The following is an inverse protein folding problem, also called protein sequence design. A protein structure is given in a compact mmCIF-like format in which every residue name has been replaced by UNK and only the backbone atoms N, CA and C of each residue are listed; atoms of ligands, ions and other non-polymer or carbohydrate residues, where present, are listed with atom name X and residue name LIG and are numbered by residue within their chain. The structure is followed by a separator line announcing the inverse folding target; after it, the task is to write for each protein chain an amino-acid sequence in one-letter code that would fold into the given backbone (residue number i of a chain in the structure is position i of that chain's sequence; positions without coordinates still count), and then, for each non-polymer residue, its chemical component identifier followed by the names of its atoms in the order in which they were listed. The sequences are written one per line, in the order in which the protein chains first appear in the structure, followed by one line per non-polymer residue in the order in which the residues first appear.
data_IF_116040709832
#
_entry.id   IF_116040709832
#
_cell.length_a   1.000
_cell.length_b   1.000
_cell.length_c   1.000
_cell.angle_alpha   90.00
_cell.angle_beta   90.00
_cell.angle_gamma   90.00
#
_symmetry.space_group_name_H-M   'P 1'
#
loop_
_entity.id
_entity.type
_entity.pdbx_description
1 polymer ?
#
# COMPACT_ATOMS: atom_id res chain seq x y z
N UNK A 1 0.37 -9.05 3.03
CA UNK A 1 0.10 -8.57 1.65
C UNK A 1 -0.46 -10.14 0.99
N UNK A 2 0.02 -11.10 0.47
CA UNK A 2 -0.82 -12.63 0.01
C UNK A 2 -2.23 -12.58 0.58
N UNK A 3 -1.97 -12.73 1.95
CA UNK A 3 -3.11 -12.99 2.77
C UNK A 3 -4.79 -11.96 2.43
N UNK A 4 -4.10 -11.02 2.82
CA UNK A 4 -5.72 -9.80 2.21
C UNK A 4 -5.90 -9.90 0.59
N UNK A 5 -5.01 -10.00 -0.18
CA UNK A 5 -5.24 -9.87 -1.00
C UNK A 5 -5.97 -10.89 -2.16
N UNK A 6 -5.66 -12.22 -1.51
CA UNK A 6 -6.27 -13.13 -2.24
C UNK A 6 -7.61 -13.42 -1.66
N UNK A 7 -8.54 -12.48 -0.59
CA UNK A 7 -9.96 -12.61 -0.78
C UNK A 7 -9.80 -11.23 -1.96
N UNK A 8 -9.32 -10.33 -2.52
CA UNK A 8 -9.42 -9.73 -3.21
C UNK A 8 -9.73 -9.69 -4.91
N UNK A 9 -9.66 -10.63 -5.08
CA UNK A 9 -9.18 -10.86 -6.77
C UNK A 9 -10.90 -11.16 -7.75
N UNK A 10 -11.59 -10.46 -7.77
CA UNK A 10 -12.99 -10.67 -8.50
C UNK A 10 -13.12 -12.26 -9.71
N UNK A 11 -14.21 -12.44 -9.90
CA UNK A 11 -14.33 -13.34 -10.92
C UNK A 11 -13.83 -12.89 -12.30
N UNK A 12 -12.73 -13.86 -12.63
CA UNK A 12 -12.06 -13.65 -14.24
C UNK A 12 -10.37 -12.91 -13.77
N UNK A 13 -10.26 -12.63 -12.93
CA UNK A 13 -8.90 -12.16 -12.24
C UNK A 13 -7.85 -13.36 -11.25
N UNK A 14 -7.04 -13.87 -11.92
CA UNK A 14 -5.91 -14.41 -11.31
C UNK A 14 -4.72 -13.65 -10.65
N UNK A 15 -4.32 -14.33 -9.91
CA UNK A 15 -2.77 -13.73 -9.32
C UNK A 15 -2.24 -14.31 -8.90
N UNK A 16 -0.66 -14.00 -9.61
CA UNK A 16 0.79 -15.05 -8.94
C UNK A 16 1.46 -14.16 -8.71
N UNK A 17 2.17 -14.88 -7.49
CA UNK A 17 3.10 -14.14 -6.71
C UNK A 17 4.61 -14.97 -6.76
N UNK A 18 5.41 -13.70 -6.85
CA UNK A 18 7.03 -14.40 -6.88
C UNK A 18 7.68 -13.84 -5.37
N UNK A 19 8.83 -14.50 -4.72
CA UNK A 19 9.21 -13.75 -3.60
C UNK A 19 10.12 -13.41 -3.63
N UNK A 20 10.94 -12.06 -3.02
CA UNK A 20 12.03 -11.46 -3.16
C UNK A 20 13.02 -11.91 -1.49
N UNK A 21 13.75 -12.63 -1.56
CA UNK A 21 14.40 -12.54 -0.09
C UNK A 21 14.78 -11.36 0.33
N UNK A 22 14.20 -11.04 2.02
CA UNK A 22 14.60 -10.02 2.70
C UNK A 22 14.99 -10.41 3.71
N UNK A 23 16.21 -9.83 4.32
CA UNK A 23 16.60 -9.37 5.81
C UNK A 23 15.61 -9.28 6.99
N UNK A 24 15.98 -10.19 7.95
CA UNK A 24 14.96 -10.32 9.19
C UNK A 24 14.68 -9.00 10.12
N UNK A 25 16.27 -8.17 9.43
CA UNK A 25 16.30 -6.60 10.21
C UNK A 25 16.13 -5.76 9.01
N UNK A 26 14.50 -4.91 9.46
CA UNK A 26 14.33 -3.70 8.52
C UNK A 26 14.99 -2.94 8.46
N UNK A 27 15.64 -2.27 8.16
CA UNK A 27 16.65 -0.99 8.01
C UNK A 27 16.58 -0.34 6.56
N UNK A 28 17.06 1.15 6.77
CA UNK A 28 17.27 1.52 5.41
C UNK A 28 18.22 1.19 4.38
N UNK A 29 19.26 0.69 4.95
CA UNK A 29 20.22 -0.31 4.13
C UNK A 29 20.12 -1.38 3.39
N UNK A 30 19.04 -1.98 4.47
CA UNK A 30 18.42 -3.46 3.76
C UNK A 30 17.26 -3.42 2.74
N UNK A 31 16.67 -2.25 3.16
CA UNK A 31 15.52 -2.26 1.93
C UNK A 31 15.37 -1.86 0.61
N UNK A 32 16.94 -0.74 0.98
CA UNK A 32 17.17 -0.08 -0.33
C UNK A 32 17.89 -1.52 -1.17
N UNK A 33 18.59 -2.18 -0.78
CA UNK A 33 19.60 -3.33 -1.02
C UNK A 33 18.05 -4.47 -2.18
N UNK A 34 17.18 -4.62 -1.82
CA UNK A 34 15.98 -4.98 -2.70
C UNK A 34 15.81 -4.74 -4.00
N UNK A 35 16.42 -3.59 -4.22
CA UNK A 35 16.03 -3.10 -5.89
C UNK A 35 16.93 -4.15 -6.81
N UNK A 36 18.15 -4.27 -6.27
CA UNK A 36 19.14 -5.32 -7.06
C UNK A 36 18.14 -6.48 -7.44
N UNK A 37 17.60 -7.63 -6.54
CA UNK A 37 16.31 -8.13 -6.67
C UNK A 37 15.29 -8.67 -7.30
N UNK A 38 14.87 -7.29 -7.57
CA UNK A 38 13.39 -6.80 -8.34
C UNK A 38 13.52 -7.62 -9.33
N UNK A 39 14.32 -7.21 -10.67
CA UNK A 39 14.38 -7.82 -11.90
C UNK A 39 13.71 -9.79 -11.91
N UNK A 40 15.50 -10.10 -10.93
CA UNK A 40 15.37 -11.52 -10.57
C UNK A 40 13.76 -11.58 -10.74
N UNK A 41 13.47 -11.76 -9.36
CA UNK A 41 12.35 -11.93 -9.27
C UNK A 41 10.88 -12.08 -9.68
N UNK A 42 10.72 -10.64 -10.81
CA UNK A 42 10.32 -10.19 -12.13
C UNK A 42 9.95 -11.23 -13.05
N UNK A 43 11.20 -11.70 -13.29
CA UNK A 43 11.56 -12.87 -14.59
C UNK A 43 11.02 -14.26 -13.88
N UNK A 44 10.82 -14.41 -12.99
CA UNK A 44 9.80 -15.54 -12.88
C UNK A 44 8.51 -15.53 -12.77
N UNK A 45 7.99 -14.95 -12.89
CA UNK A 45 6.47 -14.32 -13.87
C UNK A 45 7.13 -14.54 -15.40
N UNK A 46 6.44 -15.39 -16.02
CA UNK A 46 6.45 -15.93 -17.13
C UNK A 46 5.56 -14.78 -18.29
N UNK A 47 6.88 -14.42 -19.05
CA UNK A 47 6.20 -13.20 -19.95
C UNK A 47 5.82 -13.59 -20.49
N UNK A 48 4.94 -14.77 -21.03
CA UNK A 48 4.09 -15.19 -22.26
C UNK A 48 2.58 -15.26 -21.59
N UNK A 49 2.42 -14.90 -20.42
CA UNK A 49 1.57 -14.70 -20.08
C UNK A 49 0.51 -13.25 -20.10
N UNK A 50 1.62 -12.31 -20.58
CA UNK A 50 1.27 -11.18 -20.87
C UNK A 50 0.23 -10.52 -19.56
N UNK A 51 1.15 -10.22 -18.50
CA UNK A 51 0.18 -9.74 -17.62
C UNK A 51 -0.17 -8.41 -17.41
N UNK A 52 -1.41 -7.85 -17.41
CA UNK A 52 -1.72 -6.51 -17.72
C UNK A 52 -1.33 -5.74 -16.36
N UNK A 53 -1.11 -5.80 -15.37
CA UNK A 53 -0.34 -5.38 -14.49
C UNK A 53 1.00 -6.36 -13.52
N UNK A 54 1.67 -5.65 -13.27
CA UNK A 54 2.36 -6.27 -12.19
C UNK A 54 2.73 -5.58 -10.93
N UNK A 55 2.75 -5.90 -9.86
CA UNK A 55 2.99 -4.84 -8.61
C UNK A 55 4.37 -5.56 -7.91
N UNK A 56 4.91 -4.40 -7.13
CA UNK A 56 6.36 -4.67 -6.43
C UNK A 56 5.84 -4.25 -4.85
N UNK A 57 5.22 -5.74 -4.08
CA UNK A 57 4.19 -5.44 -2.22
C UNK A 57 5.05 -5.26 -1.52
N UNK A 58 6.00 -4.41 -1.34
CA UNK A 58 6.31 -3.67 -0.16
C UNK A 58 6.42 -1.94 -0.48
N UNK A 59 6.13 -1.82 0.96
CA UNK A 59 5.74 -0.03 0.69
C UNK A 59 7.22 0.38 1.32
N UNK A 60 7.64 0.09 2.62
CA UNK A 60 8.73 0.65 2.95
C UNK A 60 10.12 0.41 1.77
N UNK A 61 10.35 -1.11 1.44
CA UNK A 61 11.22 -0.59 0.28
C UNK A 61 11.44 0.49 -1.00
N UNK A 62 9.98 0.24 -1.30
CA UNK A 62 9.22 1.35 -2.63
C UNK A 62 9.58 2.32 -2.23
N UNK A 63 9.27 2.74 -1.27
CA UNK A 63 9.64 4.35 -0.51
C UNK A 63 11.09 4.50 -0.72
N UNK A 64 11.90 3.87 0.00
CA UNK A 64 12.89 3.87 -0.27
C UNK A 64 14.16 4.00 -1.00
N UNK A 65 13.96 2.75 -1.93
CA UNK A 65 14.25 3.18 -3.75
C UNK A 65 13.78 4.29 -4.58
N UNK A 66 12.46 4.60 -4.61
CA UNK A 66 12.17 5.01 -4.81
C UNK A 66 11.08 4.78 -6.25
N UNK A 67 9.96 5.49 -6.48
CA UNK A 67 8.85 4.50 -7.14
C UNK A 67 9.55 4.56 -8.85
N UNK A 68 9.61 5.64 -9.45
CA UNK A 68 10.59 5.34 -10.89
C UNK A 68 11.70 4.21 -10.65
N UNK A 69 12.23 3.46 -9.47
CA UNK A 69 13.63 3.19 -9.58
C UNK A 69 13.13 1.70 -9.78
N UNK A 70 12.06 1.41 -9.00
CA UNK A 70 10.99 0.31 -8.17
C UNK A 70 10.26 -0.26 -10.15
N UNK A 71 9.96 0.95 -10.96
CA UNK A 71 9.14 0.71 -11.88
C UNK A 71 10.18 0.24 -13.78
N UNK A 72 11.06 1.17 -13.33
CA UNK A 72 12.33 0.45 -13.65
C UNK A 72 12.94 -0.47 -13.73
N UNK A 73 13.33 -1.20 -12.81
CA UNK A 73 13.67 -2.45 -12.03
C UNK A 73 12.35 -3.47 -12.94
N UNK A 74 11.19 -3.35 -12.48
CA UNK A 74 9.84 -3.99 -13.13
C UNK A 74 10.24 -4.34 -14.03
N UNK A 75 10.51 -3.29 -15.23
CA UNK A 75 10.39 -3.32 -16.59
C UNK A 75 11.43 -4.10 -17.16
N UNK A 76 12.90 -4.09 -16.74
CA UNK A 76 13.82 -4.83 -17.04
C UNK A 76 13.27 -6.52 -17.61
N UNK A 77 12.73 -7.08 -16.73
CA UNK A 77 12.36 -8.58 -17.33
C UNK A 77 10.23 -8.15 -17.83
N UNK A 78 9.86 -7.11 -17.39
CA UNK A 78 8.34 -7.16 -18.82
C UNK A 78 8.35 -5.29 -18.73
N UNK A 79 9.01 -5.57 -19.69
CA UNK A 79 9.17 -3.60 -20.14
C UNK A 79 7.97 -3.43 -21.12
N UNK A 80 6.84 -4.46 -21.05
CA UNK A 80 5.37 -3.02 -21.13
C UNK A 80 4.31 -3.01 -20.56
N UNK A 81 4.78 -4.39 -19.33
CA UNK A 81 3.44 -4.21 -18.70
C UNK A 81 3.37 -2.90 -17.46
N UNK A 82 1.82 -2.41 -17.50
CA UNK A 82 1.77 -1.31 -16.25
C UNK A 82 2.70 -2.07 -15.35
N UNK A 83 2.98 -1.06 -14.15
CA UNK A 83 3.28 -1.90 -13.10
C UNK A 83 3.07 -0.57 -11.78
N UNK A 84 2.95 -0.97 -10.64
CA UNK A 84 2.86 0.06 -9.50
C UNK A 84 3.40 -0.65 -8.19
N UNK A 85 3.31 -0.13 -7.13
CA UNK A 85 3.61 -0.53 -5.93
C UNK A 85 2.83 0.34 -4.78
N UNK A 86 2.71 -0.46 -3.17
CA UNK A 86 2.15 0.44 -2.37
C UNK A 86 2.07 1.56 -2.23
N UNK A 87 3.26 2.49 -2.22
CA UNK A 87 3.42 3.59 -2.13
C UNK A 87 2.61 4.53 -3.04
N UNK A 88 3.10 4.25 -4.25
CA UNK A 88 2.55 4.66 -5.50
C UNK A 88 1.34 4.81 -5.93
N UNK A 89 0.20 3.55 -5.08
CA UNK A 89 -0.56 3.24 -5.07
C UNK A 89 -1.69 4.24 -4.00
N UNK A 90 -0.89 4.25 -2.51
CA UNK A 90 -1.36 5.14 -1.72
C UNK A 90 -1.40 6.53 -2.47
N UNK A 91 -0.39 7.52 -2.88
CA UNK A 91 -0.45 8.48 -3.46
C UNK A 91 -1.65 8.71 -4.93
N UNK A 92 -2.01 7.47 -5.66
CA UNK A 92 -3.29 7.24 -6.85
C UNK A 92 -4.53 7.67 -5.88
N UNK A 93 -4.62 7.04 -4.71
CA UNK A 93 -5.92 6.22 -3.88
C UNK A 93 -6.08 7.92 -3.45
N UNK A 94 -5.24 8.43 -2.38
CA UNK A 94 -5.68 9.79 -1.98
C UNK A 94 -5.84 11.11 -2.87
N UNK A 95 -5.27 11.15 -4.27
CA UNK A 95 -5.56 11.73 -5.27
C UNK A 95 -7.43 11.41 -5.95
N UNK A 96 -7.90 9.97 -5.85
CA UNK A 96 -9.24 9.47 -6.22
C UNK A 96 -10.25 10.01 -4.59
N UNK A 97 -9.36 10.01 -3.33
CA UNK A 97 -10.22 10.70 -2.49
C UNK A 97 -10.45 12.13 -2.40
N UNK A 98 -9.60 12.75 -3.14
CA UNK A 98 -9.68 13.94 -3.13
C UNK A 98 -8.88 14.41 -1.54
N UNK A 99 -7.98 13.94 -1.04
CA UNK A 99 -7.39 14.01 0.50
C UNK A 99 -6.19 14.36 0.52
N UNK A 100 -5.82 15.17 1.28
CA UNK A 100 -4.52 16.15 0.96
C UNK A 100 -3.78 16.21 2.12
N UNK A 101 -4.65 16.10 3.79
CA UNK A 101 -4.65 16.26 4.75
C UNK A 101 -4.56 14.95 5.51
N UNK A 102 -3.57 14.15 5.60
CA UNK A 102 -3.94 12.80 5.88
C UNK A 102 -2.71 12.76 7.31
N UNK A 103 -3.20 11.55 8.55
CA UNK A 103 -2.89 10.47 9.25
C UNK A 103 -1.80 9.34 9.16
N UNK A 104 -0.93 9.38 9.27
CA UNK A 104 -0.49 7.97 9.63
C UNK A 104 0.04 7.42 10.13
N UNK A 105 -0.25 6.34 9.69
CA UNK A 105 -0.01 4.68 11.31
C UNK A 105 0.81 3.67 10.86
N UNK A 106 2.27 3.48 11.15
CA UNK A 106 3.53 2.93 10.35
C UNK A 106 3.65 1.65 11.46
N UNK A 107 4.30 0.24 11.56
CA UNK A 107 5.22 -0.45 12.17
C UNK A 107 6.43 0.07 12.86
N UNK A 108 7.33 0.71 11.85
CA UNK A 108 8.00 0.97 11.78
C UNK A 108 9.17 2.20 13.02
N UNK A 109 10.52 2.02 12.79
CA UNK A 109 11.19 2.99 13.91
C UNK A 109 10.95 4.75 12.97
N UNK A 110 11.35 5.50 13.81
CA UNK A 110 11.28 7.17 13.64
C UNK A 110 12.19 7.19 12.10
N UNK A 111 13.45 6.63 11.73
CA UNK A 111 13.88 6.77 10.71
C UNK A 111 12.96 6.59 9.69
N UNK A 112 12.34 4.96 9.21
CA UNK A 112 12.04 4.57 8.38
C UNK A 112 10.48 5.49 8.63
N UNK A 113 9.90 5.83 9.54
CA UNK A 113 8.71 6.57 9.50
C UNK A 113 8.90 8.04 8.90
N UNK A 114 9.97 8.43 9.25
CA UNK A 114 9.80 10.24 8.67
C UNK A 114 10.29 10.10 6.90
N UNK A 115 10.84 8.65 6.52
CA UNK A 115 11.74 8.58 5.31
C UNK A 115 9.84 8.41 4.34
N UNK A 116 8.63 7.76 5.32
CA UNK A 116 7.29 7.61 4.30
C UNK A 116 6.87 8.84 4.68
N UNK A 117 6.82 9.75 5.85
CA UNK A 117 6.25 10.71 5.76
C UNK A 117 6.82 12.22 4.64
N UNK A 118 8.08 11.97 4.70
CA UNK A 118 8.94 12.92 4.13
C UNK A 118 8.29 12.55 2.41
N UNK A 119 8.76 11.53 1.88
CA UNK A 119 7.73 11.07 0.62
C UNK A 119 6.78 11.46 0.34
N UNK A 120 5.83 11.37 1.24
CA UNK A 120 4.28 11.23 1.03
C UNK A 120 3.98 12.88 0.99
N UNK A 121 4.72 13.68 1.57
CA UNK A 121 4.84 14.89 1.73
C UNK A 121 5.52 15.77 0.57
N UNK A 122 6.76 15.16 -0.20
CA UNK A 122 7.28 15.22 -1.46
C UNK A 122 6.27 15.52 -2.68
N UNK A 123 4.94 14.47 -2.21
CA UNK A 123 3.87 13.77 -3.26
C UNK A 123 2.47 15.09 -2.93
N UNK A 124 2.83 16.27 -2.26
CA UNK A 124 2.08 17.02 -2.36
C UNK A 124 1.03 16.72 -0.89
N UNK A 125 1.05 15.75 -0.29
CA UNK A 125 0.12 15.28 0.95
C UNK A 125 0.96 16.01 2.35
N UNK A 126 -0.11 16.52 3.16
CA UNK A 126 -0.04 17.17 4.31
C UNK A 126 -0.30 15.94 5.35
N UNK A 127 0.56 15.26 5.50
CA UNK A 127 0.95 14.49 6.79
C UNK A 127 1.05 15.39 8.32
N UNK A 128 -0.17 15.62 8.52
CA UNK A 128 -0.35 16.78 9.51
C UNK A 128 -0.79 15.69 10.89
N UNK A 129 -0.40 14.58 11.01
CA UNK A 129 -0.05 13.12 12.18
C UNK A 129 0.17 12.01 12.22
N UNK A 130 0.84 11.46 12.95
CA UNK A 130 1.87 10.32 13.09
C UNK A 130 1.40 9.73 13.94
N UNK A 131 2.15 8.08 13.77
CA UNK A 131 1.45 7.22 14.58
C UNK A 131 2.93 5.81 14.74
N UNK A 132 3.28 5.26 15.44
CA UNK A 132 3.94 4.01 14.96
C UNK A 132 4.15 2.88 16.16
N UNK A 133 3.75 1.66 15.66
CA UNK A 133 4.35 0.95 17.12
C UNK A 133 5.63 0.38 17.17
N UNK A 134 6.03 1.29 16.33
CA UNK A 134 8.16 0.79 17.01
C UNK A 134 8.75 -0.03 16.97
N UNK A 135 8.34 -0.98 15.92
CA UNK A 135 8.68 -2.68 15.74
C UNK A 135 9.77 -2.82 14.59
N UNK A 136 10.92 -3.29 14.88
CA UNK A 136 11.85 -3.71 13.91
C UNK A 136 11.79 -4.96 13.51
N UNK A 137 11.28 -5.71 14.06
CA UNK A 137 10.96 -7.07 13.53
C UNK A 137 9.94 -7.49 12.65
N UNK A 138 10.12 -7.78 11.48
CA UNK A 138 8.61 -8.36 10.82
C UNK A 138 8.58 -9.37 11.03
N UNK A 139 8.76 -10.23 11.52
CA UNK A 139 7.80 -11.23 11.85
C UNK A 139 6.71 -11.21 13.21
N UNK A 140 7.07 -9.55 14.02
CA UNK A 140 5.92 -9.00 15.15
C UNK A 140 5.14 -8.80 13.87
N UNK A 141 5.91 -7.68 13.34
CA UNK A 141 4.84 -6.86 12.31
C UNK A 141 3.74 -7.45 12.00
N UNK A 142 3.97 -8.93 11.25
CA UNK A 142 3.24 -9.45 10.57
C UNK A 142 1.79 -10.19 11.87
N UNK A 143 2.10 -10.05 12.99
CA UNK A 143 1.26 -10.79 14.24
C UNK A 143 0.56 -9.29 14.82
N UNK A 144 0.57 -7.87 14.28
CA UNK A 144 -0.37 -6.97 15.03
C UNK A 144 -1.70 -7.43 14.46
N UNK A 145 -2.39 -7.66 14.96
CA UNK A 145 -3.89 -7.80 15.11
C UNK A 145 -4.96 -6.76 14.22
N UNK A 146 -5.83 -6.95 13.38
CA UNK A 146 -6.64 -5.65 12.94
C UNK A 146 -6.91 -5.07 14.41
N UNK A 147 -8.00 -5.68 15.54
CA UNK A 147 -7.63 -5.20 16.75
C UNK A 147 -6.90 -3.54 17.56
N UNK A 148 -5.37 -4.03 17.20
CA UNK A 148 -4.45 -3.13 17.36
C UNK A 148 -4.41 -2.10 16.40
N UNK A 149 -4.39 -2.54 15.32
CA UNK A 149 -4.28 -1.45 14.16
C UNK A 149 -5.33 -0.93 14.10
N UNK A 150 -6.98 -1.20 14.27
CA UNK A 150 -8.39 -0.30 14.36
C UNK A 150 -7.50 0.87 15.74
N UNK A 151 -6.82 0.01 16.64
CA UNK A 151 -6.76 1.37 17.79
C UNK A 151 -5.26 2.30 17.74
N UNK A 152 -4.62 2.15 16.60
CA UNK A 152 -3.69 3.04 16.29
C UNK A 152 -4.16 3.86 15.23
N UNK A 153 -5.60 3.37 14.57
CA UNK A 153 -5.84 4.74 13.54
C UNK A 153 -6.81 5.52 14.26
N UNK A 154 -7.92 4.74 15.24
CA UNK A 154 -8.57 5.78 16.09
C UNK A 154 -7.79 6.70 16.94
N UNK A 155 -6.56 6.55 17.54
CA UNK A 155 -5.54 7.42 18.35
C UNK A 155 -4.87 7.98 17.27
N UNK A 156 -4.75 8.27 15.93
CA UNK A 156 -4.14 9.17 14.76
C UNK A 156 -5.66 10.04 14.40
N UNK A 157 -6.88 9.03 14.49
CA UNK A 157 -7.29 9.75 13.97
C UNK A 157 -8.57 11.10 14.81
N UNK A 158 -8.03 10.92 16.26
CA UNK A 158 -8.54 11.21 17.64
C UNK A 158 -10.57 11.76 17.06
N UNK A 159 -10.81 12.96 17.04
CA UNK A 159 -12.06 13.96 16.23
C UNK A 159 -12.23 13.77 15.25
N UNK A 160 -11.21 13.12 14.41
CA UNK A 160 -10.71 13.56 12.66
C UNK A 160 -11.05 14.74 12.42
N UNK A 161 -10.69 15.91 13.02
CA UNK A 161 -10.72 17.45 13.07
C UNK A 161 -9.55 18.08 11.69
N UNK A 162 -10.25 18.36 10.88
CA UNK A 162 -8.57 19.10 10.11
C UNK A 162 -7.90 17.45 9.59
N UNK A 163 -8.15 16.30 9.31
CA UNK A 163 -7.94 15.24 8.63
C UNK A 163 -9.10 14.69 7.51
N UNK A 164 -8.54 14.47 6.16
CA UNK A 164 -9.28 14.01 5.22
C UNK A 164 -9.20 13.00 5.12
N UNK A 165 -7.93 11.73 5.55
CA UNK A 165 -8.01 10.64 5.38
C UNK A 165 -6.98 10.15 6.38
N UNK A 166 -7.06 8.39 6.67
CA UNK A 166 -5.76 7.90 7.55
C UNK A 166 -4.96 6.84 6.80
N UNK A 167 -3.91 6.87 6.60
CA UNK A 167 -3.18 5.84 5.91
C UNK A 167 -2.52 4.82 6.71
N UNK A 168 -2.92 3.45 6.97
CA UNK A 168 -1.82 2.70 7.30
C UNK A 168 -1.16 2.08 6.17
N UNK A 169 -0.03 2.44 6.85
CA UNK A 169 1.30 2.07 5.75
C UNK A 169 2.08 0.94 6.50
N UNK A 170 1.60 -0.11 5.99
CA UNK A 170 2.49 -1.41 5.38
C UNK A 170 2.26 -2.66 5.27
N UNK A 171 2.87 -3.33 4.48
CA UNK A 171 1.68 -4.42 3.54
C UNK A 171 1.84 -5.48 4.53
N UNK A 172 2.41 -5.33 5.48
CA UNK A 172 2.03 -6.96 6.56
C UNK A 172 1.16 -6.20 7.94
N UNK A 173 0.72 -4.83 7.72
CA UNK A 173 -0.37 -4.55 8.53
C UNK A 173 -2.10 -4.45 7.85
N UNK A 174 -3.05 -5.74 8.40
CA UNK A 174 -4.12 -5.48 7.84
C UNK A 174 -5.14 -4.39 8.40
N UNK A 175 -5.96 -4.32 7.60
CA UNK A 175 -7.58 -3.37 7.64
C UNK A 175 -8.32 -4.21 6.56
N UNK A 176 -8.22 -5.15 5.98
CA UNK A 176 -9.24 -5.42 4.93
C UNK A 176 -10.63 -6.10 5.50
N UNK A 177 -10.58 -6.68 6.75
CA UNK A 177 -11.73 -6.89 7.46
C UNK A 177 -12.36 -5.96 8.37
N UNK A 178 -11.54 -4.95 8.29
CA UNK A 178 -11.91 -3.47 9.54
C UNK A 178 -12.26 -2.16 8.47
N UNK A 179 -12.17 -2.43 7.29
CA UNK A 179 -12.10 -0.95 6.48
C UNK A 179 -13.11 -0.09 6.40
N UNK A 180 -14.28 -0.70 5.88
CA UNK A 180 -15.53 -0.21 6.52
C UNK A 180 -15.90 0.61 7.38
N UNK A 181 -16.17 -0.42 8.65
CA UNK A 181 -16.70 -0.46 10.14
C UNK A 181 -15.50 0.79 10.57
N UNK A 182 -14.07 1.25 10.34
CA UNK A 182 -13.76 2.33 11.24
C UNK A 182 -14.12 3.31 10.39
N UNK A 183 -14.24 3.69 8.90
CA UNK A 183 -15.18 4.76 7.99
C UNK A 183 -16.21 5.07 8.29
N UNK A 184 -16.86 3.76 8.77
CA UNK A 184 -18.62 4.77 9.52
C UNK A 184 -18.35 5.20 10.53
N UNK A 185 -17.08 4.85 11.25
CA UNK A 185 -17.43 5.06 12.82
C UNK A 185 -16.35 6.45 13.07
N UNK A 186 -15.42 6.69 11.73
CA UNK A 186 -14.42 8.01 12.08
C UNK A 186 -15.46 9.31 10.61
N UNK A 187 -15.93 8.62 9.79
CA UNK A 187 -16.50 9.58 9.21
C UNK A 187 -15.54 10.11 8.31
N UNK A 188 -14.18 9.14 7.79
CA UNK A 188 -12.92 9.63 7.03
C UNK A 188 -12.34 8.34 6.49
N UNK A 189 -11.79 8.48 4.76
CA UNK A 189 -11.40 7.34 4.71
C UNK A 189 -10.39 6.61 5.61
N UNK A 190 -10.02 5.64 5.57
CA UNK A 190 -8.96 4.83 6.00
C UNK A 190 -8.69 3.59 4.69
N UNK A 191 -7.16 4.00 4.49
CA UNK A 191 -6.78 3.38 3.23
C UNK A 191 -5.40 2.67 4.18
N UNK A 192 -5.07 1.51 3.97
CA UNK A 192 -3.70 0.41 4.01
C UNK A 192 -3.18 0.51 2.63
N UNK A 193 -1.98 0.58 3.07
CA UNK A 193 -0.81 -0.07 1.93
C UNK A 193 -1.57 -0.70 1.19
N UNK A 194 -2.61 -2.44 1.45
CA UNK A 194 -2.53 -3.37 0.59
C UNK A 194 -3.53 -2.91 -0.03
N UNK A 195 -4.78 -1.95 0.85
CA UNK A 195 -6.01 -1.77 -0.20
C UNK A 195 -5.76 -0.89 -1.38
N UNK A 196 -4.92 0.37 -1.25
CA UNK A 196 -4.23 0.94 -2.19
C UNK A 196 -3.97 0.29 -3.31
N UNK A 197 -3.02 -1.04 -3.25
CA UNK A 197 -2.13 -1.56 -3.72
C UNK A 197 -3.34 -2.38 -4.72
N UNK A 198 -4.00 -3.06 -4.21
CA UNK A 198 -5.30 -3.94 -4.39
C UNK A 198 -6.17 -3.19 -5.30
N UNK A 199 -6.72 -2.08 -5.08
CA UNK A 199 -7.47 -1.03 -6.12
C UNK A 199 -6.77 -0.55 -7.30
N UNK A 200 -5.30 -0.01 -6.82
CA UNK A 200 -4.89 0.59 -7.99
C UNK A 200 -4.58 -1.17 -9.32
N UNK A 201 -3.51 -1.80 -8.53
CA UNK A 201 -3.78 -3.04 -9.54
C UNK A 201 -5.04 -3.19 -10.51
N UNK A 202 -6.35 -3.98 -9.65
CA UNK A 202 -7.37 -3.83 -10.82
C UNK A 202 -7.82 -2.73 -11.47
N UNK A 203 -7.63 -1.32 -11.00
CA UNK A 203 -7.84 -0.16 -11.59
C UNK A 203 -6.91 -0.27 -13.34
N UNK A 204 -5.51 -0.79 -12.93
CA UNK A 204 -4.59 -0.48 -13.53
C UNK A 204 -4.58 -1.79 -15.21
N UNK A 205 -5.40 -2.68 -14.24
CA UNK A 205 -5.58 -3.69 -15.08
C UNK A 205 -7.17 -3.43 -16.30
N UNK A 206 -7.38 -1.99 -15.64
CA UNK A 206 -9.38 -1.94 -16.55
C UNK A 206 -9.97 -2.61 -15.91
N UNK A 207 -9.96 -3.26 -14.77
CA UNK A 207 -10.82 -3.74 -14.15
C UNK A 207 -11.29 -2.16 -12.83
N UNK A 208 -13.08 -2.14 -13.41
CA UNK A 208 -13.81 -0.93 -12.46
C UNK A 208 -14.67 -1.37 -11.25
N UNK A 209 -14.58 -2.87 -11.57
CA UNK A 209 -15.73 -3.73 -10.33
C UNK A 209 -15.69 -3.14 -9.26
N UNK A 210 -16.69 -2.30 -8.75
CA UNK A 210 -17.30 -2.12 -6.95
C UNK A 210 -17.06 -3.14 -6.31
N UNK A 211 -16.22 -3.09 -5.54
CA UNK A 211 -15.71 -4.24 -4.10
C UNK A 211 -16.89 -3.69 -2.76
N UNK A 212 -17.51 -4.21 -2.49
CA UNK A 212 -18.03 -3.62 -0.99
C UNK A 212 -17.59 -4.22 -0.24
N UNK A 213 -17.69 -3.84 1.47
CA UNK A 213 -16.69 -3.97 2.20
C UNK A 213 -15.23 -3.52 2.73
N UNK A 214 -14.80 -2.98 1.50
CA UNK A 214 -12.75 -2.60 1.59
C UNK A 214 -12.70 -1.03 1.56
N UNK A 215 -13.39 0.10 2.23
CA UNK A 215 -13.59 1.39 2.49
C UNK A 215 -14.04 1.71 0.70
N UNK A 216 -14.35 3.11 1.60
CA UNK A 216 -15.05 4.06 0.11
C UNK A 216 -13.97 3.94 -0.95
N UNK A 217 -12.72 3.85 -0.87
CA UNK A 217 -11.40 4.14 -1.83
C UNK A 217 -12.09 2.87 -3.06
N UNK A 218 -12.63 1.25 -2.84
CA UNK A 218 -13.09 0.62 -3.88
C UNK A 218 -14.77 0.63 -4.61
N UNK A 219 -14.76 1.77 -4.20
CA UNK A 219 -15.99 2.51 -4.45
C UNK A 219 -15.88 3.76 -6.38
N UNK A 220 -14.52 4.05 -6.02
CA UNK A 220 -13.88 4.73 -6.63
C UNK A 220 -12.69 4.16 -8.22
N UNK A 221 -12.83 5.05 -9.21
CA UNK A 221 -12.10 5.15 -10.24
C UNK A 221 -10.81 5.88 -10.01
N UNK A 222 -9.96 5.35 -11.21
CA UNK A 222 -8.58 6.00 -10.82
C UNK A 222 -8.50 7.97 -11.26
N UNK A 223 -9.63 8.59 -12.20
CA UNK A 223 -10.17 9.68 -12.04
C UNK A 223 -11.14 10.07 -10.68
N UNK A 224 -11.14 9.72 -9.75
CA UNK A 224 -12.42 9.37 -8.42
C UNK A 224 -13.64 9.70 -9.08
N UNK A 225 -14.04 8.98 -10.27
CA UNK A 225 -15.51 8.95 -10.68
C UNK A 225 -15.79 7.67 -9.82
N UNK A 226 -16.99 7.57 -9.65
CA UNK A 226 -17.69 6.19 -8.78
C UNK A 226 -17.52 5.33 -9.68
N UNK A 227 -17.34 4.07 -9.71
CA UNK A 227 -16.97 3.04 -10.77
C UNK A 227 -18.28 2.25 -10.04
#
# INVERSE_FOLDING_TARGET
VEAELSSLWPVGVAAFATRIPMEDRVTAETLRAMEDRIPAAAKLLPTGFGFDVIGYGCTSAATLIGEARVDAAIRRAHPAAPNTNPITAAVAAFGALEATRIGVVTPYNVEVTGGIVDHLSGQGLEVTRTGSFLEESDHTVARITEASVAAGVRQIAGDAAGLDAVFVSCTSLRLFGIADALEDELDIPVVSSNLAFGWHLLRLAGIDDHLPGLGSLFGLGLDGAAS
#
